data_IF_815851642486
#
_entry.id   IF_815851642486
#
_cell.length_a   1.000
_cell.length_b   1.000
_cell.length_c   1.000
_cell.angle_alpha   90.00
_cell.angle_beta   90.00
_cell.angle_gamma   90.00
#
_symmetry.space_group_name_H-M   'P 1'
#
loop_
_entity.id
_entity.type
_entity.pdbx_description
1 polymer ?
#
# COMPACT_ATOMS: atom_id res chain seq x y z
N UNK A 1 -10.68 -3.17 -1.40
CA UNK A 1 -9.32 -3.57 -2.10
C UNK A 1 -8.88 -4.58 -1.68
N UNK A 2 -7.66 -5.37 -2.44
CA UNK A 2 -7.19 -6.61 -1.30
C UNK A 2 -6.08 -7.25 -1.84
N UNK A 3 -4.80 -5.66 -2.33
CA UNK A 3 -3.84 -6.21 -3.02
C UNK A 3 -2.29 -5.84 -1.95
N UNK A 4 -1.32 -6.56 -2.13
CA UNK A 4 -0.32 -7.07 -1.33
C UNK A 4 0.95 -5.73 -1.45
N UNK A 5 1.84 -5.10 -0.87
CA UNK A 5 2.54 -4.12 -1.44
C UNK A 5 3.49 -4.59 -2.45
N UNK A 6 3.70 -5.27 -2.31
CA UNK A 6 4.81 -6.23 -3.57
C UNK A 6 3.22 -6.18 -4.37
N UNK A 7 2.79 -6.69 -4.64
CA UNK A 7 1.67 -6.72 -6.40
C UNK A 7 1.58 -5.12 -6.61
N UNK A 8 1.15 -4.38 -5.75
CA UNK A 8 1.08 -2.60 -6.19
C UNK A 8 2.31 -2.46 -6.73
N UNK A 9 3.19 -2.71 -6.31
CA UNK A 9 4.70 -2.05 -6.50
C UNK A 9 5.09 -2.53 -8.25
N UNK A 10 4.68 -3.91 -8.21
CA UNK A 10 5.16 -4.42 -10.18
C UNK A 10 4.14 -3.27 -10.36
N UNK A 11 2.50 -3.69 -10.26
CA UNK A 11 2.01 -2.82 -11.56
C UNK A 11 2.58 -1.10 -11.69
N UNK A 12 2.79 -0.94 -10.97
CA UNK A 12 3.46 0.73 -10.96
C UNK A 12 4.90 0.87 -11.27
N UNK A 13 5.29 -0.30 -11.70
CA UNK A 13 6.95 -0.59 -12.05
C UNK A 13 7.64 0.30 -10.85
N UNK A 14 7.41 0.36 -8.96
CA UNK A 14 7.96 0.87 -8.19
C UNK A 14 8.42 -0.70 -7.47
N UNK A 15 9.97 -0.16 -6.25
CA UNK A 15 9.47 -1.04 -5.31
C UNK A 15 9.72 -0.54 -3.96
N UNK A 16 9.51 -1.97 -3.19
CA UNK A 16 8.91 -2.07 -2.10
C UNK A 16 10.27 -1.44 -0.99
N UNK A 17 10.36 -0.63 -0.13
CA UNK A 17 10.64 -0.52 1.45
C UNK A 17 10.32 -1.24 1.86
N UNK A 18 10.33 -2.35 2.69
CA UNK A 18 9.68 -3.16 4.34
C UNK A 18 8.76 -4.22 3.80
N UNK A 19 7.89 -4.50 4.14
CA UNK A 19 7.19 -5.77 4.09
C UNK A 19 6.05 -5.65 3.40
N UNK A 20 6.47 -6.51 2.13
CA UNK A 20 5.75 -6.72 0.65
C UNK A 20 4.85 -7.25 0.79
N UNK A 21 4.69 -8.12 1.92
CA UNK A 21 3.25 -8.99 2.07
C UNK A 21 2.30 -8.36 3.08
N UNK A 22 2.49 -6.90 3.05
CA UNK A 22 1.52 -5.82 3.60
C UNK A 22 0.34 -5.70 2.71
N UNK A 23 -0.94 -6.60 3.62
CA UNK A 23 -2.08 -6.07 2.84
C UNK A 23 -2.60 -4.56 2.69
N UNK A 24 -2.92 -4.11 1.85
CA UNK A 24 -3.57 -3.11 0.90
C UNK A 24 -5.09 -3.22 0.90
N UNK A 25 -5.72 -2.84 1.69
CA UNK A 25 -7.74 -2.99 1.93
C UNK A 25 -8.10 -2.06 0.97
N UNK A 26 -7.55 -0.27 1.69
CA UNK A 26 -8.12 0.83 1.27
C UNK A 26 -6.69 2.08 0.77
N UNK A 27 -7.67 3.05 0.60
CA UNK A 27 -7.38 3.92 0.84
C UNK A 27 -7.38 5.10 1.54
N UNK A 28 -6.52 5.99 2.39
CA UNK A 28 -6.62 6.91 2.96
C UNK A 28 -5.71 7.93 3.21
N UNK A 29 -6.41 9.53 3.51
CA UNK A 29 -5.77 10.48 3.29
C UNK A 29 -4.60 10.28 4.52
N UNK A 30 -3.26 10.89 4.65
CA UNK A 30 -2.20 10.83 5.43
C UNK A 30 -2.51 11.28 7.19
N UNK A 31 -3.55 12.25 7.22
CA UNK A 31 -4.11 12.60 8.56
C UNK A 31 -5.13 11.54 9.52
N UNK A 32 -5.63 10.46 8.83
CA UNK A 32 -6.61 9.27 8.76
C UNK A 32 -6.56 7.87 8.88
N UNK A 33 -5.20 7.92 7.39
CA UNK A 33 -5.15 6.79 7.25
C UNK A 33 -4.88 5.77 8.48
N UNK A 34 -5.87 4.45 8.08
CA UNK A 34 -5.21 2.81 9.19
C UNK A 34 -4.49 2.12 8.94
N UNK A 35 -4.59 0.67 9.59
CA UNK A 35 -3.74 -0.20 8.98
C UNK A 35 -4.64 -1.03 7.61
N UNK A 36 -3.55 -0.72 6.94
CA UNK A 36 -4.08 -1.66 5.86
C UNK A 36 -4.56 -0.37 4.15
N UNK A 37 -4.38 1.27 4.96
CA UNK A 37 -4.91 2.08 4.14
C UNK A 37 -3.40 2.61 3.24
N UNK A 38 -3.45 2.91 2.45
CA UNK A 38 -2.55 3.49 1.31
C UNK A 38 -2.73 4.74 1.18
N UNK A 39 -1.73 5.42 1.75
CA UNK A 39 -1.60 6.82 1.39
C UNK A 39 -0.57 7.50 0.62
N UNK A 40 -0.39 8.58 -0.19
CA UNK A 40 0.52 9.25 -0.81
C UNK A 40 0.95 10.51 -0.68
N UNK A 41 2.17 11.23 -0.96
CA UNK A 41 2.70 12.41 -0.60
C UNK A 41 2.90 13.07 -2.24
#
# INVERSE_FOLDING_TARGET
MQITATALAQQLGGDVLGDGATLLTGFGAADRAGTGDLTFA
#
